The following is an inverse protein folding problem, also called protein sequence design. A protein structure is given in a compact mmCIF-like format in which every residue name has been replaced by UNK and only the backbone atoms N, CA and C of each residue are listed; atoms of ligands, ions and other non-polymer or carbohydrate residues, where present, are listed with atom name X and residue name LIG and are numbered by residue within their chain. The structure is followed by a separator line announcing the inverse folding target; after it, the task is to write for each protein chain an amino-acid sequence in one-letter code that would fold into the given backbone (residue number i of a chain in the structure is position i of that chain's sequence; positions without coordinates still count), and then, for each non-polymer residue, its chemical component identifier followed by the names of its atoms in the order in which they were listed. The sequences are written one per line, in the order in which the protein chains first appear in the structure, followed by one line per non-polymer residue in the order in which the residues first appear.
data_IF_535804334552
#
_entry.id   IF_535804334552
#
_cell.length_a   1.000
_cell.length_b   1.000
_cell.length_c   1.000
_cell.angle_alpha   90.00
_cell.angle_beta   90.00
_cell.angle_gamma   90.00
#
_symmetry.space_group_name_H-M   'P 1'
#
loop_
_entity.id
_entity.type
_entity.pdbx_description
1 polymer ?
#
# COMPACT_ATOMS: atom_id res chain seq x y z
N UNK A 1 5.92 -13.92 -24.41
CA UNK A 1 6.09 -12.65 -23.63
C UNK A 1 5.49 -11.83 -23.02
N UNK A 2 5.19 -11.07 -21.60
CA UNK A 2 4.64 -10.34 -21.33
C UNK A 2 4.26 -9.32 -21.26
N UNK A 3 3.32 -8.23 -21.35
CA UNK A 3 3.04 -7.07 -21.90
C UNK A 3 3.69 -6.12 -21.34
N UNK A 4 4.27 -6.20 -20.32
CA UNK A 4 4.64 -5.43 -19.48
C UNK A 4 6.12 -5.21 -19.82
N UNK A 5 6.95 -6.73 -20.27
CA UNK A 5 8.09 -6.72 -20.80
C UNK A 5 8.44 -6.46 -22.32
N UNK A 6 7.31 -7.29 -22.84
CA UNK A 6 7.26 -5.57 -24.05
C UNK A 6 7.61 -3.94 -23.91
N UNK A 7 7.14 -3.45 -22.81
CA UNK A 7 6.80 -2.19 -22.94
C UNK A 7 8.15 -1.55 -22.37
N UNK A 8 8.73 -2.00 -21.05
CA UNK A 8 10.52 -1.88 -20.93
C UNK A 8 11.38 -2.14 -21.62
N UNK A 9 10.82 -2.95 -22.56
CA UNK A 9 12.37 -3.25 -23.28
C UNK A 9 12.23 -2.82 -25.09
N UNK A 10 10.72 -1.78 -25.21
CA UNK A 10 10.39 -0.68 -26.30
C UNK A 10 11.28 0.21 -26.27
N UNK A 11 12.06 0.65 -28.12
CA UNK A 11 12.39 2.13 -27.95
C UNK A 11 11.92 3.34 -27.93
N UNK A 12 10.59 3.04 -26.49
CA UNK A 12 10.18 4.22 -26.39
C UNK A 12 11.17 5.24 -25.19
N UNK A 13 11.15 6.40 -25.27
CA UNK A 13 12.19 7.02 -23.77
C UNK A 13 11.83 6.57 -22.60
N UNK A 14 12.79 6.30 -21.20
CA UNK A 14 12.69 5.86 -20.42
C UNK A 14 11.00 6.70 -20.06
N UNK A 15 10.67 7.83 -19.54
CA UNK A 15 9.73 7.79 -19.00
C UNK A 15 8.43 7.62 -19.86
N UNK A 16 8.37 7.91 -20.74
CA UNK A 16 7.18 7.06 -21.73
C UNK A 16 6.80 5.61 -21.61
N UNK A 17 7.66 4.45 -21.38
CA UNK A 17 7.61 3.30 -20.60
C UNK A 17 7.25 3.46 -19.51
N UNK A 18 7.42 3.93 -18.50
CA UNK A 18 6.98 3.94 -17.32
C UNK A 18 5.62 4.59 -17.31
N UNK A 19 5.64 5.49 -18.33
CA UNK A 19 3.95 6.19 -18.47
C UNK A 19 3.22 4.93 -19.41
N UNK A 20 3.16 4.62 -20.15
CA UNK A 20 3.36 3.31 -20.60
C UNK A 20 2.14 1.61 -19.72
N UNK A 21 3.61 1.49 -18.78
CA UNK A 21 2.93 0.54 -17.78
C UNK A 21 1.97 1.08 -16.93
N UNK A 22 2.01 2.32 -16.36
CA UNK A 22 1.08 2.76 -15.53
C UNK A 22 -0.15 2.94 -16.59
N UNK A 23 -0.24 3.15 -17.54
CA UNK A 23 -1.69 3.30 -18.22
C UNK A 23 -2.34 1.84 -18.67
N UNK A 24 -1.68 0.87 -19.18
CA UNK A 24 -2.01 -0.27 -19.91
C UNK A 24 -1.77 -1.48 -19.25
N UNK A 25 -0.42 -1.91 -18.15
CA UNK A 25 0.24 -2.82 -17.61
C UNK A 25 -0.56 -2.99 -16.63
N UNK A 26 -0.73 -1.97 -15.30
CA UNK A 26 -0.96 -2.22 -14.17
C UNK A 26 -2.75 -1.87 -14.01
N UNK A 27 -3.46 -1.10 -14.98
CA UNK A 27 -4.63 -1.16 -14.99
C UNK A 27 -5.95 -2.42 -15.34
N UNK A 28 -4.55 -3.14 -16.54
CA UNK A 28 -5.08 -4.63 -16.72
C UNK A 28 -5.72 -5.40 -15.82
N UNK A 29 -4.78 -5.61 -14.45
CA UNK A 29 -4.85 -6.64 -13.36
C UNK A 29 -6.52 -5.85 -12.59
N UNK A 30 -6.32 -4.41 -12.37
CA UNK A 30 -7.72 -4.22 -11.72
C UNK A 30 -9.03 -4.62 -11.55
N UNK A 31 -9.52 -5.40 -12.81
CA UNK A 31 -10.80 -5.93 -12.75
C UNK A 31 -10.69 -7.36 -11.89
N UNK A 32 -9.25 -8.00 -12.44
CA UNK A 32 -9.31 -9.44 -12.13
C UNK A 32 -8.63 -9.66 -10.54
N UNK A 33 -8.18 -8.62 -10.21
CA UNK A 33 -7.99 -8.70 -8.82
C UNK A 33 -9.13 -8.03 -7.34
N UNK A 34 -10.38 -7.01 -8.52
CA UNK A 34 -11.81 -6.89 -7.96
C UNK A 34 -12.57 -7.92 -8.02
N UNK A 35 -12.43 -9.36 -8.70
CA UNK A 35 -12.99 -10.35 -8.75
C UNK A 35 -12.21 -11.59 -7.65
N UNK A 36 -11.16 -11.17 -7.54
CA UNK A 36 -10.36 -11.93 -6.43
C UNK A 36 -10.21 -13.14 -7.05
N UNK A 37 -9.75 -13.46 -8.46
CA UNK A 37 -9.06 -14.12 -9.33
C UNK A 37 -7.38 -14.34 -9.14
N UNK A 38 -6.68 -12.66 -8.67
CA UNK A 38 -5.37 -13.21 -8.47
C UNK A 38 -5.19 -13.57 -6.96
N UNK A 39 -4.54 -14.47 -7.08
CA UNK A 39 -3.65 -14.00 -5.72
C UNK A 39 -2.67 -13.33 -5.28
N UNK A 40 -2.27 -13.01 -4.10
CA UNK A 40 -1.03 -11.61 -3.75
C UNK A 40 0.10 -12.37 -4.10
N UNK A 41 0.46 -13.52 -3.33
CA UNK A 41 1.76 -14.59 -4.21
C UNK A 41 1.75 -14.42 -5.63
N UNK A 42 0.65 -14.50 -6.65
CA UNK A 42 0.72 -14.51 -7.96
C UNK A 42 1.39 -12.97 -8.04
N UNK A 43 0.87 -11.94 -7.94
CA UNK A 43 1.25 -10.54 -8.28
C UNK A 43 2.52 -10.41 -7.43
N UNK A 44 3.01 -10.92 -6.71
CA UNK A 44 4.56 -10.91 -6.04
C UNK A 44 5.30 -10.98 -7.18
N UNK A 45 5.17 -12.34 -7.61
CA UNK A 45 6.06 -12.82 -8.73
C UNK A 45 6.14 -11.88 -9.80
N UNK A 46 4.71 -11.55 -10.55
CA UNK A 46 5.16 -10.47 -11.18
C UNK A 46 5.85 -9.43 -10.74
N UNK A 47 5.56 -8.41 -10.13
CA UNK A 47 6.12 -7.59 -8.97
C UNK A 47 7.79 -8.02 -8.97
N UNK A 48 7.95 -8.44 -8.92
CA UNK A 48 9.32 -8.86 -8.29
C UNK A 48 10.56 -9.34 -10.01
N UNK A 49 9.51 -9.91 -10.74
CA UNK A 49 9.66 -9.84 -12.31
C UNK A 49 9.76 -8.39 -13.30
N UNK A 50 9.02 -8.11 -12.87
CA UNK A 50 8.83 -6.19 -13.27
C UNK A 50 9.70 -4.94 -12.50
N UNK A 51 9.94 -5.55 -11.46
CA UNK A 51 11.24 -4.41 -11.10
C UNK A 51 12.09 -4.01 -11.65
N UNK A 52 13.20 -5.17 -11.26
CA UNK A 52 14.45 -5.00 -12.55
C UNK A 52 13.99 -4.51 -13.63
N UNK A 53 13.26 -4.68 -14.47
CA UNK A 53 13.05 -4.07 -15.51
C UNK A 53 12.92 -2.30 -15.28
N UNK A 54 12.17 -2.32 -14.63
CA UNK A 54 11.56 -0.78 -14.41
C UNK A 54 12.94 0.01 -13.84
N UNK A 55 13.92 -1.08 -13.21
CA UNK A 55 14.95 -0.20 -12.52
C UNK A 55 15.98 0.33 -13.51
N UNK A 56 16.13 -0.56 -14.50
CA UNK A 56 17.25 -0.40 -15.84
C UNK A 56 16.38 0.61 -16.45
N UNK A 57 15.36 0.52 -16.64
CA UNK A 57 14.35 1.51 -17.32
C UNK A 57 14.94 3.12 -16.50
N UNK A 58 14.54 3.00 -15.59
CA UNK A 58 15.48 4.56 -14.64
C UNK A 58 16.85 4.63 -14.88
N UNK A 59 17.35 3.68 -15.07
CA UNK A 59 18.86 3.95 -15.05
C UNK A 59 19.45 3.57 -13.38
N UNK A 60 19.04 3.16 -12.34
CA UNK A 60 19.01 2.25 -11.60
C UNK A 60 19.87 1.34 -10.80
N UNK A 61 20.92 1.47 -9.92
CA UNK A 61 21.10 0.25 -9.59
C UNK A 61 19.85 -0.88 -9.05
N UNK A 62 20.65 -2.18 -9.02
CA UNK A 62 19.79 -2.99 -8.58
C UNK A 62 19.82 -2.90 -6.65
N UNK A 63 20.85 -2.39 -6.06
CA UNK A 63 20.84 -2.04 -4.76
C UNK A 63 19.76 -0.51 -4.55
N UNK A 64 19.44 0.06 -5.26
CA UNK A 64 18.80 0.92 -5.43
C UNK A 64 17.07 0.85 -4.06
N UNK A 65 17.06 1.49 -3.46
CA UNK A 65 15.95 1.69 -2.49
C UNK A 65 14.64 1.49 -3.19
N UNK A 66 13.89 0.13 -2.84
CA UNK A 66 12.75 -0.26 -3.72
C UNK A 66 11.53 1.11 -3.79
N UNK A 67 11.78 1.90 -2.36
CA UNK A 67 10.60 2.69 -1.89
C UNK A 67 10.76 4.05 -2.68
N UNK A 68 11.72 4.15 -3.35
CA UNK A 68 11.71 4.91 -4.36
C UNK A 68 10.73 5.19 -5.57
N UNK A 69 10.61 3.76 -6.05
CA UNK A 69 9.51 3.28 -7.40
C UNK A 69 8.45 3.42 -6.77
N UNK A 70 8.24 2.98 -5.35
CA UNK A 70 6.62 3.02 -4.94
C UNK A 70 6.02 3.95 -4.47
N UNK A 71 6.80 4.90 -3.95
CA UNK A 71 6.85 5.88 -2.64
C UNK A 71 5.63 7.01 -3.29
N UNK A 72 4.88 7.81 -2.42
CA UNK A 72 4.72 8.87 -3.17
C UNK A 72 5.19 9.88 -3.97
N UNK A 73 4.21 10.18 -5.55
CA UNK A 73 4.54 11.34 -6.04
C UNK A 73 4.55 12.46 -5.73
N UNK A 74 3.66 13.40 -4.67
CA UNK A 74 3.80 14.22 -3.66
C UNK A 74 5.37 14.86 -3.23
N UNK A 75 5.85 13.20 -2.97
CA UNK A 75 7.17 13.40 -2.32
C UNK A 75 8.51 13.59 -3.44
N UNK A 76 8.24 13.57 -4.62
CA UNK A 76 8.75 13.61 -5.91
C UNK A 76 9.19 11.71 -5.75
N UNK A 77 8.81 11.15 -5.97
CA UNK A 77 8.86 9.37 -6.03
C UNK A 77 8.58 9.15 -7.26
N UNK A 78 8.44 7.96 -7.55
CA UNK A 78 8.00 7.09 -8.85
C UNK A 78 6.85 7.28 -8.93
N UNK A 79 5.88 6.69 -7.69
CA UNK A 79 4.53 6.43 -7.26
C UNK A 79 3.88 5.35 -8.72
N UNK A 80 4.60 4.15 -8.62
CA UNK A 80 4.32 2.82 -9.70
C UNK A 80 3.65 2.23 -8.35
N UNK A 81 2.77 1.27 -9.42
CA UNK A 81 2.04 0.80 -7.87
C UNK A 81 2.48 -0.38 -7.68
N UNK A 82 2.43 -1.34 -6.74
CA UNK A 82 2.88 -2.51 -6.34
C UNK A 82 1.55 -3.49 -6.23
N UNK A 83 1.91 -4.71 -7.55
CA UNK A 83 0.49 -5.27 -7.62
C UNK A 83 0.34 -6.30 -6.46
N UNK A 84 0.87 -6.84 -5.47
CA UNK A 84 1.03 -7.51 -4.18
C UNK A 84 0.09 -6.17 -3.35
N UNK A 85 0.54 -5.56 -2.87
CA UNK A 85 -0.29 -4.66 -2.28
C UNK A 85 -1.62 -3.69 -2.76
N UNK A 86 -1.91 -3.58 -4.22
CA UNK A 86 -2.81 -3.51 -4.70
C UNK A 86 -3.99 -4.59 -4.30
N UNK A 87 -3.66 -6.10 -4.37
CA UNK A 87 -4.91 -7.46 -3.72
C UNK A 87 -5.36 -6.32 -2.81
N UNK A 88 -4.47 -6.26 -1.81
CA UNK A 88 -4.73 -6.07 -0.23
C UNK A 88 -5.86 -5.19 -0.52
N UNK A 89 -5.36 -3.77 -1.02
CA UNK A 89 -6.03 -2.58 -1.05
C UNK A 89 -7.58 -2.69 -1.54
N UNK A 90 -7.87 -3.54 -2.70
CA UNK A 90 -8.71 -4.10 -3.17
C UNK A 90 -9.76 -5.12 -2.71
N UNK A 91 -9.29 -6.25 -1.40
CA UNK A 91 -9.42 -6.97 -0.78
C UNK A 91 -10.68 -5.91 0.21
N UNK A 92 -9.73 -5.08 0.59
CA UNK A 92 -10.73 -4.05 1.80
C UNK A 92 -11.43 -3.51 1.42
N UNK A 93 -11.00 -2.79 0.31
CA UNK A 93 -11.96 -2.07 -0.89
C UNK A 93 -13.29 -2.68 -1.20
N UNK A 94 -13.28 -3.75 -1.04
CA UNK A 94 -14.79 -4.71 -1.45
C UNK A 94 -15.56 -4.76 -0.42
N UNK A 95 -14.68 -5.58 0.50
CA UNK A 95 -15.37 -5.96 1.77
C UNK A 95 -15.89 -4.49 2.57
N UNK A 96 -15.27 -3.15 2.30
CA UNK A 96 -16.14 -2.27 2.97
C UNK A 96 -17.13 -1.46 2.26
N UNK A 97 -17.27 -1.96 0.91
CA UNK A 97 -18.14 -1.56 -0.21
C UNK A 97 -19.53 -2.58 -0.06
N UNK A 98 -19.76 -3.81 -0.08
CA UNK A 98 -20.65 -4.50 0.15
C UNK A 98 -21.20 -4.29 1.63
N UNK A 99 -20.18 -4.41 2.89
CA UNK A 99 -20.89 -4.01 4.37
C UNK A 99 -21.63 -2.35 4.21
N UNK A 100 -21.16 -1.34 3.44
CA UNK A 100 -21.34 -0.27 3.99
C UNK A 100 -22.18 0.10 1.99
N UNK A 101 -23.04 -0.64 1.44
CA UNK A 101 -24.03 -0.68 0.37
C UNK A 101 -24.89 0.10 0.24
N UNK A 102 -25.20 0.95 -0.62
CA UNK A 102 -26.92 1.94 -0.45
C UNK A 102 -28.05 0.69 -0.64
N UNK A 103 -27.67 -0.32 -1.59
CA UNK A 103 -28.84 -0.87 -2.04
C UNK A 103 -28.92 -2.10 -0.67
N UNK A 104 -30.14 -1.92 -0.02
CA UNK A 104 -30.65 -2.91 0.90
C UNK A 104 -30.45 -3.85 1.01
N UNK A 105 -30.90 -5.11 -0.29
CA UNK A 105 -30.83 -6.08 -0.11
C UNK A 105 -29.40 -6.16 -0.26
N UNK A 106 -28.53 -5.83 -0.61
CA UNK A 106 -26.77 -6.05 -0.88
C UNK A 106 -26.21 -6.02 0.58
N UNK A 107 -26.65 -5.02 0.98
CA UNK A 107 -26.41 -4.45 2.53
C UNK A 107 -26.65 -5.92 3.40
N UNK A 108 -28.06 -5.79 3.58
CA UNK A 108 -28.40 -7.22 4.04
C UNK A 108 -27.90 -8.69 4.21
N UNK A 109 -27.81 -8.72 2.79
CA UNK A 109 -26.94 -10.13 2.45
C UNK A 109 -25.56 -10.12 3.02
N UNK A 110 -25.02 -8.72 2.61
CA UNK A 110 -23.98 -8.66 2.97
C UNK A 110 -23.57 -8.78 4.43
N UNK A 111 -23.88 -8.39 5.65
CA UNK A 111 -24.05 -8.55 6.86
C UNK A 111 -24.45 -9.74 7.40
N UNK A 112 -25.49 -10.17 6.58
CA UNK A 112 -25.48 -11.90 7.62
C UNK A 112 -24.70 -13.08 6.98
N UNK A 113 -24.42 -12.72 5.84
CA UNK A 113 -22.84 -13.36 5.10
C UNK A 113 -21.61 -13.62 5.97
N UNK A 114 -21.45 -12.19 6.50
CA UNK A 114 -20.38 -12.08 7.72
C UNK A 114 -20.58 -12.50 8.54
N UNK A 115 -21.74 -12.47 9.20
CA UNK A 115 -22.16 -12.74 10.57
C UNK A 115 -21.87 -14.69 10.43
N UNK A 116 -22.63 -14.83 9.59
CA UNK A 116 -22.70 -16.63 9.10
C UNK A 116 -21.09 -16.99 9.21
N UNK A 117 -20.36 -16.06 8.21
CA UNK A 117 -19.42 -16.76 8.57
C UNK A 117 -18.22 -16.39 9.45
N UNK A 118 -18.66 -15.81 10.46
CA UNK A 118 -18.03 -15.74 11.76
C UNK A 118 -18.86 -16.85 12.92
N UNK A 119 -19.95 -16.74 12.86
CA UNK A 119 -20.91 -17.39 13.90
C UNK A 119 -20.19 -19.16 13.84
N UNK A 120 -20.19 -19.68 12.18
CA UNK A 120 -19.63 -20.92 12.05
C UNK A 120 -18.45 -21.11 12.26
N UNK A 121 -17.58 -19.97 12.69
CA UNK A 121 -16.03 -20.35 12.83
C UNK A 121 -15.88 -19.78 14.40
N UNK A 122 -16.31 -19.42 14.93
CA UNK A 122 -16.12 -19.15 16.07
C UNK A 122 -17.25 -19.67 17.27
N UNK A 123 -18.53 -19.80 16.49
CA UNK A 123 -19.62 -20.77 17.57
C UNK A 123 -20.35 -19.58 18.50
N UNK A 124 -20.18 -18.07 18.51
CA UNK A 124 -20.20 -17.10 19.34
C UNK A 124 -21.86 -16.67 18.85
N UNK A 125 -22.69 -16.23 19.09
CA UNK A 125 -23.71 -14.92 19.20
C UNK A 125 -23.23 -14.50 18.35
N UNK A 126 -24.20 -14.16 16.72
CA UNK A 126 -24.03 -12.90 15.95
C UNK A 126 -24.42 -11.17 16.58
N UNK A 127 -23.07 -10.71 16.69
CA UNK A 127 -23.07 -9.06 16.91
C UNK A 127 -22.29 -8.36 16.06
N UNK A 128 -22.63 -6.97 15.85
CA UNK A 128 -21.25 -6.26 15.36
C UNK A 128 -20.55 -6.13 15.51
N UNK A 129 -20.11 -6.06 17.45
CA UNK A 129 -18.64 -6.38 17.68
C UNK A 129 -17.97 -7.19 17.57
N UNK A 130 -18.80 -8.27 17.46
CA UNK A 130 -17.94 -9.35 16.58
C UNK A 130 -16.98 -9.54 14.90
N UNK A 131 -17.91 -8.45 14.44
CA UNK A 131 -17.38 -8.47 13.17
C UNK A 131 -15.74 -7.45 12.99
N UNK A 132 -16.20 -6.11 14.16
CA UNK A 132 -15.12 -5.31 14.37
C UNK A 132 -13.77 -6.26 14.74
N UNK A 133 -13.77 -7.04 15.69
CA UNK A 133 -12.63 -8.01 16.53
C UNK A 133 -12.18 -9.24 14.95
N UNK A 134 -12.79 -9.47 14.70
CA UNK A 134 -12.79 -10.26 13.73
C UNK A 134 -11.97 -9.64 12.26
N UNK A 135 -12.53 -8.78 11.91
CA UNK A 135 -11.87 -7.83 10.58
C UNK A 135 -10.91 -7.10 10.95
N UNK A 136 -10.54 -7.00 12.39
CA UNK A 136 -9.47 -6.63 12.82
C UNK A 136 -7.87 -7.22 12.91
N UNK A 137 -8.71 -9.02 13.07
CA UNK A 137 -7.71 -9.54 13.46
C UNK A 137 -7.68 -10.26 14.38
N UNK A 138 -8.05 -9.78 15.85
CA UNK A 138 -7.72 -9.62 17.25
C UNK A 138 -7.85 -12.00 17.73
N UNK A 139 -7.28 -11.99 17.88
CA UNK A 139 -7.19 -12.95 18.30
C UNK A 139 -7.67 -13.64 19.86
N UNK A 140 -8.53 -13.50 20.08
CA UNK A 140 -9.42 -14.03 21.95
C UNK A 140 -8.68 -14.86 21.79
N UNK A 141 -8.13 -15.26 23.27
CA UNK A 141 -8.22 -16.52 23.71
C UNK A 141 -8.54 -17.61 23.56
N UNK A 142 -10.44 -17.23 23.66
CA UNK A 142 -11.36 -18.65 23.57
C UNK A 142 -12.09 -18.77 22.36
N UNK A 143 -11.47 -18.29 21.27
CA UNK A 143 -12.46 -18.48 20.15
C UNK A 143 -11.97 -18.88 18.48
N UNK A 144 -10.75 -18.00 18.20
CA UNK A 144 -9.99 -17.72 17.25
C UNK A 144 -8.95 -18.67 16.51
N UNK A 145 -8.63 -19.59 17.30
CA UNK A 145 -7.27 -20.46 17.07
C UNK A 145 -7.49 -22.16 16.82
N UNK A 146 -8.70 -22.44 16.64
CA UNK A 146 -9.58 -23.58 16.61
C UNK A 146 -10.67 -24.52 15.01
N UNK A 147 -10.49 -23.26 14.32
CA UNK A 147 -10.76 -24.01 12.63
C UNK A 147 -9.87 -23.05 11.84
N UNK A 148 -9.03 -24.46 10.92
CA UNK A 148 -8.64 -24.16 9.49
C UNK A 148 -10.11 -23.68 8.74
N UNK A 149 -10.90 -22.78 8.58
CA UNK A 149 -11.46 -23.28 7.45
C UNK A 149 -11.05 -23.14 6.33
N UNK A 150 -11.00 -24.34 5.55
CA UNK A 150 -10.52 -24.52 3.98
C UNK A 150 -10.69 -23.45 3.30
N UNK A 151 -11.37 -22.79 3.60
CA UNK A 151 -12.40 -21.97 2.63
C UNK A 151 -12.02 -20.32 2.72
N UNK A 152 -11.12 -19.94 1.77
CA UNK A 152 -10.91 -18.17 2.00
C UNK A 152 -12.04 -17.48 1.09
N UNK A 153 -12.99 -17.08 2.36
CA UNK A 153 -13.86 -16.36 1.74
C UNK A 153 -13.26 -14.67 1.26
N UNK A 154 -14.22 -13.59 1.02
CA UNK A 154 -14.41 -12.12 0.79
C UNK A 154 -13.77 -11.77 2.30
N UNK A 155 -14.49 -12.05 3.71
CA UNK A 155 -14.35 -11.52 4.79
C UNK A 155 -12.77 -11.93 5.32
N UNK A 156 -12.47 -13.77 5.04
CA UNK A 156 -11.06 -14.20 5.53
C UNK A 156 -10.01 -13.47 4.41
N UNK A 157 -9.80 -12.64 3.41
CA UNK A 157 -9.55 -12.39 2.80
C UNK A 157 -9.31 -10.78 3.30
N UNK A 158 -10.24 -10.06 3.40
CA UNK A 158 -10.09 -8.25 4.22
C UNK A 158 -9.68 -8.91 5.17
N UNK A 159 -9.97 -9.58 5.89
CA UNK A 159 -9.25 -9.77 7.09
C UNK A 159 -7.80 -9.89 7.35
N UNK A 160 -7.27 -10.76 5.97
CA UNK A 160 -5.74 -10.76 6.01
C UNK A 160 -4.77 -9.72 5.81
N UNK A 161 -5.72 -8.74 5.22
CA UNK A 161 -5.12 -7.56 4.02
C UNK A 161 -5.39 -6.62 4.66
N UNK A 162 -6.54 -6.48 5.95
CA UNK A 162 -6.24 -5.59 6.73
C UNK A 162 -5.27 -5.62 7.98
N UNK A 163 -4.87 -6.67 8.38
CA UNK A 163 -4.30 -6.68 9.21
C UNK A 163 -2.41 -6.57 9.08
N UNK A 164 -2.54 -6.86 7.28
CA UNK A 164 -1.02 -6.78 6.58
C UNK A 164 -0.77 -5.09 6.56
N UNK A 165 -1.82 -4.49 6.00
CA UNK A 165 -1.94 -2.68 5.66
C UNK A 165 -2.11 -2.05 6.65
N UNK A 166 -2.15 -2.95 8.13
CA UNK A 166 -2.73 -1.67 9.07
C UNK A 166 -3.48 -1.12 9.72
N UNK A 167 -4.80 -1.42 8.57
CA UNK A 167 -6.24 -0.52 8.65
C UNK A 167 -7.17 -1.45 9.32
N UNK A 168 -7.78 -0.68 10.16
CA UNK A 168 -8.57 -1.05 11.46
C UNK A 168 -10.11 -0.58 11.49
N UNK A 169 -11.02 -1.48 11.34
CA UNK A 169 -12.40 -1.41 11.67
C UNK A 169 -12.35 -1.04 12.90
N UNK A 170 -13.85 -0.26 12.78
CA UNK A 170 -14.72 -0.13 13.23
C UNK A 170 -15.93 -0.06 13.53
N UNK A 171 -17.19 -0.71 14.38
CA UNK A 171 -18.57 -1.36 13.86
C UNK A 171 -19.45 -1.44 15.06
N UNK A 172 -19.61 -0.24 15.56
CA UNK A 172 -20.33 -0.11 17.11
C UNK A 172 -21.48 -0.91 17.41
N UNK A 173 -22.33 -0.61 15.99
CA UNK A 173 -23.74 -0.14 15.68
C UNK A 173 -24.11 -1.08 14.61
N UNK A 174 -25.26 -1.81 13.90
CA UNK A 174 -25.60 -1.68 12.74
C UNK A 174 -25.69 -0.76 11.90
N UNK A 175 -24.97 -0.56 10.90
CA UNK A 175 -24.67 0.49 9.89
C UNK A 175 -23.38 1.43 10.34
N UNK A 176 -23.46 1.69 11.20
CA UNK A 176 -21.68 3.08 11.84
C UNK A 176 -20.51 2.38 11.51
N UNK A 177 -19.82 1.86 10.49
CA UNK A 177 -19.27 0.92 9.36
C UNK A 177 -18.09 2.16 9.13
N UNK A 178 -16.67 2.37 9.81
CA UNK A 178 -15.99 3.09 9.73
C UNK A 178 -14.48 2.29 9.50
N UNK A 179 -13.53 2.91 8.68
CA UNK A 179 -12.68 2.68 8.38
C UNK A 179 -11.27 3.62 9.07
N UNK A 180 -10.27 3.39 9.57
CA UNK A 180 -9.29 3.83 10.32
C UNK A 180 -8.14 3.88 9.86
N UNK A 181 -7.29 4.51 9.06
CA UNK A 181 -6.07 4.45 8.43
C UNK A 181 -5.00 6.01 8.80
N UNK A 182 -4.04 5.10 9.26
CA UNK A 182 -3.39 6.63 9.90
C UNK A 182 -4.00 7.68 10.20
N UNK A 183 -4.53 7.86 11.35
CA UNK A 183 -5.05 8.93 11.55
C UNK A 183 -6.60 9.65 10.83
N UNK A 184 -6.79 9.00 9.64
CA UNK A 184 -8.12 9.21 8.90
C UNK A 184 -9.29 8.35 9.05
N UNK A 185 -10.37 9.08 9.14
CA UNK A 185 -11.29 7.86 9.61
C UNK A 185 -12.37 8.24 8.12
N UNK A 186 -12.66 6.86 7.51
CA UNK A 186 -13.37 6.54 6.38
C UNK A 186 -14.85 5.98 7.06
N UNK A 187 -15.57 6.95 6.90
CA UNK A 187 -17.38 7.06 6.28
C UNK A 187 -17.92 6.75 5.55
N UNK A 188 -18.80 5.47 5.52
CA UNK A 188 -19.52 5.43 4.11
C UNK A 188 -20.11 6.04 3.38
N UNK A 189 -20.10 7.54 3.48
CA UNK A 189 -19.79 8.93 2.51
C UNK A 189 -19.06 8.73 1.97
N UNK A 190 -17.84 8.35 2.31
CA UNK A 190 -16.23 8.22 1.56
C UNK A 190 -16.02 7.06 0.95
N UNK A 191 -16.73 5.85 0.49
CA UNK A 191 -16.88 4.66 0.01
C UNK A 191 -15.82 4.75 -1.26
N UNK A 192 -15.91 5.98 -2.21
CA UNK A 192 -15.61 5.74 -3.54
C UNK A 192 -13.60 6.00 -3.42
N UNK A 193 -13.68 6.69 -2.02
CA UNK A 193 -12.34 6.98 -1.54
C UNK A 193 -11.35 6.07 -0.96
N UNK A 194 -11.47 5.17 -0.44
CA UNK A 194 -11.25 3.69 0.01
C UNK A 194 -9.84 3.38 -0.52
N UNK A 195 -10.09 3.15 -1.58
CA UNK A 195 -9.25 2.40 -2.50
C UNK A 195 -7.57 3.68 -2.44
N UNK A 196 -8.05 4.97 -2.51
CA UNK A 196 -7.31 6.19 -3.02
C UNK A 196 -6.39 6.59 -1.25
N UNK A 197 -7.34 6.42 -0.34
CA UNK A 197 -6.46 6.92 0.81
C UNK A 197 -5.71 5.75 1.21
N UNK A 198 -6.01 4.73 1.25
CA UNK A 198 -5.03 3.43 1.65
C UNK A 198 -3.82 3.45 0.68
N UNK A 199 -4.01 3.96 -0.98
CA UNK A 199 -3.02 4.00 -1.38
C UNK A 199 -2.05 5.22 -0.95
N UNK A 200 -2.26 6.32 -0.53
CA UNK A 200 -2.06 7.31 -0.43
C UNK A 200 -0.87 7.63 0.80
N UNK A 201 -2.22 6.98 1.51
CA UNK A 201 -1.59 6.23 2.52
C UNK A 201 -0.16 5.15 3.12
N UNK A 202 -0.23 3.86 2.08
CA UNK A 202 0.86 3.43 2.12
C UNK A 202 2.14 4.19 0.89
N UNK A 203 1.63 4.70 0.25
CA UNK A 203 2.76 5.47 -0.74
C UNK A 203 3.67 6.50 0.51
N UNK A 204 2.78 7.31 1.60
CA UNK A 204 3.22 8.42 1.82
C UNK A 204 4.37 7.35 3.25
N UNK A 205 3.98 6.65 3.86
CA UNK A 205 4.72 5.77 4.35
C UNK A 205 5.87 5.01 3.89
N UNK A 206 5.57 4.66 2.79
CA UNK A 206 7.27 4.56 1.88
C UNK A 206 8.10 5.97 1.55
N UNK A 207 7.59 6.39 1.68
CA UNK A 207 8.10 8.21 0.98
C UNK A 207 8.82 8.27 2.86
N UNK A 208 8.33 8.51 3.65
CA UNK A 208 8.67 8.45 4.56
C UNK A 208 10.14 7.83 5.08
N UNK A 209 10.12 6.30 4.93
CA UNK A 209 10.83 5.21 5.18
C UNK A 209 12.09 5.18 4.44
N UNK A 210 12.44 5.47 3.15
CA UNK A 210 12.75 6.69 2.12
C UNK A 210 13.87 7.59 2.65
N UNK A 211 13.10 8.52 3.28
CA UNK A 211 13.77 9.75 3.73
C UNK A 211 14.60 9.53 5.10
N UNK A 212 14.06 8.75 6.25
CA UNK A 212 14.70 8.23 6.72
C UNK A 212 15.97 7.44 6.75
N UNK A 213 16.61 6.65 5.72
CA UNK A 213 17.60 6.16 5.27
C UNK A 213 18.58 6.89 5.70
N UNK A 214 19.84 6.47 6.53
CA UNK A 214 21.01 7.07 6.71
C UNK A 214 22.02 7.26 5.46
N UNK A 215 21.46 6.54 4.15
CA UNK A 215 22.49 6.89 2.70
C UNK A 215 21.73 7.78 2.12
N UNK A 216 20.92 8.26 2.09
CA UNK A 216 20.51 9.42 1.41
C UNK A 216 21.15 10.56 0.96
N UNK A 217 21.89 10.99 0.06
CA UNK A 217 22.80 11.99 -0.38
C UNK A 217 24.18 11.69 0.04
N UNK A 218 24.69 10.68 0.52
CA UNK A 218 25.93 10.45 0.19
C UNK A 218 27.19 10.48 -0.81
N UNK A 219 26.22 9.82 -2.00
CA UNK A 219 26.57 10.60 -3.23
C UNK A 219 27.13 11.74 -3.88
N UNK A 220 25.75 13.13 -3.51
CA UNK A 220 25.99 14.15 -3.03
C UNK A 220 27.68 15.10 -2.52
N UNK A 221 27.24 14.45 -1.35
CA UNK A 221 28.30 14.62 -0.50
C UNK A 221 29.79 14.27 -0.85
N UNK A 222 29.98 13.14 -1.48
CA UNK A 222 31.04 13.00 -1.71
C UNK A 222 31.28 13.42 -3.26
N UNK A 223 30.60 13.77 -4.01
CA UNK A 223 30.46 14.53 -5.39
C UNK A 223 30.86 16.17 -5.09
N UNK A 224 30.21 16.95 -4.25
CA UNK A 224 30.80 17.98 -3.85
C UNK A 224 32.14 17.73 -2.99
N UNK A 225 32.98 17.25 -2.99
CA UNK A 225 33.95 17.24 -2.03
C UNK A 225 34.59 16.74 -3.06
N UNK A 226 34.62 16.76 -4.09
CA UNK A 226 35.46 16.58 -5.29
C UNK A 226 35.50 17.50 -5.96
N UNK A 227 37.17 18.09 -6.60
CA UNK A 227 37.50 19.45 -6.96
C UNK A 227 37.39 19.74 -8.67
N UNK A 228 37.05 18.55 -9.02
CA UNK A 228 36.16 18.74 -10.25
C UNK A 228 35.03 18.87 -10.77
N UNK A 229 34.23 18.50 -9.47
CA UNK A 229 32.57 19.05 -9.76
C UNK A 229 32.30 20.32 -9.54
N UNK A 230 32.68 21.26 -10.52
CA UNK A 230 32.36 22.63 -10.86
C UNK A 230 30.73 22.79 -11.38
N UNK A 231 30.14 22.29 -11.96
CA UNK A 231 29.03 22.01 -12.26
C UNK A 231 27.59 21.42 -11.40
N UNK A 232 28.14 20.87 -10.53
CA UNK A 232 26.81 21.64 -9.57
C UNK A 232 26.83 22.62 -8.86
N UNK A 233 25.64 23.14 -9.15
CA UNK A 233 25.27 24.84 -9.11
C UNK A 233 24.80 24.75 -7.41
N UNK A 234 25.80 25.70 -6.94
CA UNK A 234 25.52 26.13 -5.27
C UNK A 234 24.00 27.08 -5.36
N UNK A 235 23.71 27.09 -6.52
CA UNK A 235 22.21 27.63 -7.17
C UNK A 235 20.83 26.84 -7.26
N UNK A 236 20.93 25.97 -6.95
CA UNK A 236 19.69 25.47 -6.86
C UNK A 236 19.00 25.26 -5.05
N UNK A 237 18.98 26.31 -4.69
CA UNK A 237 18.04 26.32 -3.39
C UNK A 237 17.62 25.76 -2.62
N UNK A 238 19.27 25.26 -1.58
CA UNK A 238 19.61 24.83 -0.99
C UNK A 238 18.85 24.99 0.77
N UNK A 239 17.62 26.01 0.48
CA UNK A 239 17.16 26.63 1.77
C UNK A 239 16.35 25.85 2.62
N UNK A 240 16.37 24.37 1.93
CA UNK A 240 15.06 23.40 2.51
C UNK A 240 15.92 22.19 3.37
N UNK A 241 17.07 21.82 2.68
CA UNK A 241 18.34 20.93 3.69
C UNK A 241 19.20 21.40 4.65
N UNK A 242 19.27 22.96 4.65
CA UNK A 242 20.35 23.28 5.77
C UNK A 242 20.19 23.29 6.95
N UNK A 243 18.96 22.97 7.12
CA UNK A 243 18.00 23.04 8.54
C UNK A 243 18.38 22.21 9.34
N UNK A 244 18.85 20.59 8.56
CA UNK A 244 18.54 19.53 9.61
C UNK A 244 20.02 19.05 9.99
N UNK A 245 21.20 20.27 9.63
CA UNK A 245 22.77 19.38 9.71
C UNK A 245 23.14 20.05 10.68
N UNK A 246 22.27 21.34 11.18
CA UNK A 246 22.68 22.26 12.43
C UNK A 246 22.22 22.11 13.70
N UNK A 247 21.18 20.63 14.13
CA UNK A 247 20.63 20.08 14.96
C UNK A 247 21.44 18.80 15.46
N UNK A 248 22.44 18.72 14.78
CA UNK A 248 23.78 17.12 15.46
C UNK A 248 24.35 17.74 16.03
N UNK A 249 24.97 19.34 16.00
CA UNK A 249 26.81 19.69 16.44
C UNK A 249 27.13 20.34 17.36
N UNK A 250 25.14 20.72 18.30
CA UNK A 250 25.39 21.44 19.43
C UNK A 250 25.74 20.43 20.43
N UNK A 251 25.67 19.14 20.73
CA UNK A 251 25.37 18.22 21.62
C UNK A 251 26.69 17.42 22.30
N UNK A 252 27.83 17.92 21.58
CA UNK A 252 28.87 16.97 22.00
C UNK A 252 30.34 17.83 22.24
N UNK A 253 30.84 18.68 22.83
CA UNK A 253 32.19 19.08 23.18
C UNK A 253 32.56 19.13 24.73
N UNK A 254 33.26 17.96 25.36
CA UNK A 254 33.80 18.45 26.66
C UNK A 254 35.49 18.44 26.17
N UNK A 255 36.23 19.10 27.02
CA UNK A 255 36.57 19.65 28.63
C UNK A 255 35.94 20.21 29.54
#
# INVERSE_FOLDING_TARGET
MLLGEKIAKSKLAPWQRIDALKTFFFPAFVFHMRTEQLSKCDMKIVDDFMRPLIKDTLYLDDSAANEYLYGSTKMGLFGIPKLADEVDIMMIDNAFKLLSSKDIRIHVLAWEDILEHITTRTGLEPSPSLIEKFLNGVQDEEGFRHTTCPYASTWSRARAASTRLGVTWRCREYGDLKLHIEGKVLTQCYRKKVCKTIKESLRTCLANNLIAKPSQGVAIEVSALHPASSSLPSKWGLHHFRRLALYSQSAAEPP
#
